data_IF_113292692498
#
_entry.id   IF_113292692498
#
_cell.length_a   1.000
_cell.length_b   1.000
_cell.length_c   1.000
_cell.angle_alpha   90.00
_cell.angle_beta   90.00
_cell.angle_gamma   90.00
#
_symmetry.space_group_name_H-M   'P 1'
#
loop_
_entity.id
_entity.type
_entity.pdbx_description
1 polymer ?
#
# COMPACT_ATOMS: atom_id res chain seq x y z
N UNK A 1 0.03 -11.87 -0.01
CA UNK A 1 1.26 -11.86 -1.37
C UNK A 1 -0.14 -12.68 -2.44
N UNK A 2 0.47 -12.30 -3.91
CA UNK A 2 -0.60 -12.65 -5.14
C UNK A 2 0.04 -13.56 -6.08
N UNK A 3 -0.44 -14.91 -6.23
CA UNK A 3 -0.71 -15.50 -7.10
C UNK A 3 -1.40 -15.62 -8.06
N UNK A 4 -0.41 -15.75 -9.62
CA UNK A 4 -1.06 -15.89 -10.97
C UNK A 4 -1.69 -17.15 -11.48
N UNK A 5 -3.18 -17.21 -11.42
CA UNK A 5 -3.48 -18.60 -12.22
C UNK A 5 -3.58 -19.11 -13.68
N UNK A 6 -2.85 -19.65 -13.98
CA UNK A 6 -2.72 -19.73 -15.22
C UNK A 6 -3.93 -20.82 -15.84
N UNK A 7 -4.83 -20.35 -16.34
CA UNK A 7 -6.21 -21.08 -16.75
C UNK A 7 -6.03 -19.93 -18.15
N UNK A 8 -7.03 -20.55 -19.25
CA UNK A 8 -7.68 -20.04 -20.39
C UNK A 8 -8.02 -18.39 -20.82
N UNK A 9 -8.42 -18.15 -19.23
CA UNK A 9 -8.30 -16.43 -18.92
C UNK A 9 -8.03 -16.24 -17.30
N UNK A 10 -6.39 -16.58 -17.89
CA UNK A 10 -6.09 -16.36 -15.70
C UNK A 10 -6.22 -15.11 -15.30
N UNK A 11 -5.95 -15.40 -13.83
CA UNK A 11 -6.91 -14.83 -12.80
C UNK A 11 -5.87 -14.55 -11.52
N UNK A 12 -5.65 -13.48 -10.51
CA UNK A 12 -5.13 -13.38 -9.77
C UNK A 12 -5.42 -13.61 -8.37
N UNK A 13 -4.96 -15.03 -7.38
CA UNK A 13 -5.33 -15.39 -5.84
C UNK A 13 -4.49 -14.87 -5.34
N UNK A 14 -4.98 -14.16 -4.37
CA UNK A 14 -3.95 -13.80 -2.70
C UNK A 14 -4.55 -15.23 -1.89
N UNK A 15 -2.96 -15.25 -1.15
CA UNK A 15 -2.82 -15.92 -0.64
C UNK A 15 -2.04 -15.73 0.60
N UNK A 16 -1.60 -16.58 1.75
CA UNK A 16 -0.91 -16.22 2.65
C UNK A 16 -1.46 -15.36 3.92
N UNK A 17 -2.52 -15.23 3.95
CA UNK A 17 -3.00 -14.56 5.00
C UNK A 17 -2.90 -14.43 6.91
N UNK A 18 -1.52 -15.53 7.29
CA UNK A 18 -1.24 -15.70 8.26
C UNK A 18 -0.74 -14.06 8.78
N UNK A 19 -0.23 -12.82 8.27
CA UNK A 19 -0.57 -11.60 8.68
C UNK A 19 -1.60 -10.45 8.35
N UNK A 20 -2.79 -10.93 8.63
CA UNK A 20 -3.90 -10.27 8.13
C UNK A 20 -4.14 -9.64 9.63
N UNK A 21 -4.99 -8.17 9.76
CA UNK A 21 -5.17 -8.07 10.99
C UNK A 21 -6.72 -6.67 10.60
N UNK A 22 -6.60 -6.10 11.75
CA UNK A 22 -7.95 -4.99 11.48
C UNK A 22 -6.96 -3.63 11.11
N UNK A 23 -7.23 -2.97 9.62
CA UNK A 23 -6.42 -2.07 9.41
C UNK A 23 -6.70 -1.49 8.36
N UNK A 24 -6.27 0.16 7.65
CA UNK A 24 -7.20 0.43 6.31
C UNK A 24 -6.43 -0.35 5.13
N UNK A 25 -7.73 -0.65 4.15
CA UNK A 25 -6.89 -1.47 2.93
C UNK A 25 -6.46 -0.31 2.19
N UNK A 26 -6.32 1.05 2.08
CA UNK A 26 -5.85 2.09 1.42
C UNK A 26 -3.70 1.83 1.73
N UNK A 27 -3.84 1.38 3.06
CA UNK A 27 -2.83 1.06 3.18
C UNK A 27 -1.11 0.02 2.81
N UNK A 28 -2.43 -1.15 2.84
CA UNK A 28 -2.27 -2.67 1.76
C UNK A 28 -1.77 -2.10 0.36
N UNK A 29 -2.61 -1.05 -0.57
CA UNK A 29 -2.90 -1.00 -1.83
C UNK A 29 -0.53 -0.01 -1.59
N UNK A 30 -0.21 1.08 -0.75
CA UNK A 30 0.93 1.72 -0.33
C UNK A 30 1.85 0.46 0.17
N UNK A 31 1.52 -0.80 0.41
CA UNK A 31 2.41 -1.40 0.82
C UNK A 31 3.07 -2.12 -0.27
N UNK A 32 2.08 -2.64 -0.80
CA UNK A 32 2.17 -3.56 -2.45
C UNK A 32 2.71 -2.85 -3.35
N UNK A 33 2.54 -1.47 -3.59
CA UNK A 33 3.07 -0.41 -4.44
C UNK A 33 4.76 -0.53 -3.90
N UNK A 34 4.62 -0.13 -2.71
CA UNK A 34 6.80 -0.03 -2.80
C UNK A 34 6.96 -0.68 -2.59
N UNK A 35 6.76 -2.01 -2.55
CA UNK A 35 7.61 -3.08 -2.65
C UNK A 35 7.73 -3.71 -4.40
N UNK A 36 6.43 -3.35 -5.17
CA UNK A 36 6.91 -4.31 -6.25
C UNK A 36 7.02 -3.35 -7.52
N UNK A 37 6.51 -1.56 -7.65
CA UNK A 37 6.65 -0.63 -8.30
C UNK A 37 7.81 -0.24 -7.90
N UNK A 38 8.96 0.23 -9.10
CA UNK A 38 10.18 1.13 -9.08
C UNK A 38 9.58 2.61 -8.53
N UNK A 39 10.14 3.54 -8.31
CA UNK A 39 9.88 4.82 -7.79
C UNK A 39 9.22 5.25 -9.12
N UNK A 40 10.28 5.29 -10.47
CA UNK A 40 9.48 6.00 -11.90
C UNK A 40 8.26 5.49 -11.91
N UNK A 41 8.39 3.97 -12.17
CA UNK A 41 6.99 3.53 -12.74
C UNK A 41 6.06 3.78 -11.46
N UNK A 42 6.18 3.86 -10.52
CA UNK A 42 4.91 4.34 -8.89
C UNK A 42 4.79 5.76 -8.99
N UNK A 43 5.04 6.93 -9.37
CA UNK A 43 5.20 8.17 -10.06
C UNK A 43 4.63 8.23 -10.86
N UNK A 44 4.67 7.46 -12.20
CA UNK A 44 3.40 7.61 -13.72
C UNK A 44 1.91 6.85 -13.13
N UNK A 45 2.26 6.13 -12.21
CA UNK A 45 0.66 4.81 -11.86
C UNK A 45 -0.06 5.25 -11.01
N UNK A 46 0.37 5.99 -9.73
CA UNK A 46 -0.05 5.82 -8.29
C UNK A 46 -1.47 6.64 -8.35
N UNK A 47 -1.25 8.03 -9.00
CA UNK A 47 -2.40 8.23 -8.97
C UNK A 47 -3.93 7.92 -9.19
N UNK A 48 -3.48 7.19 -10.72
CA UNK A 48 -4.84 6.59 -11.10
C UNK A 48 -5.25 5.14 -10.82
N UNK A 49 -3.78 4.70 -10.04
CA UNK A 49 -4.23 3.18 -9.19
C UNK A 49 -5.28 4.12 -7.82
N UNK A 50 -4.88 4.64 -7.50
CA UNK A 50 -5.21 5.21 -6.10
C UNK A 50 -6.48 5.66 -6.32
N UNK A 51 -7.03 6.47 -7.50
CA UNK A 51 -8.26 6.98 -7.88
C UNK A 51 -9.50 5.74 -7.94
N UNK A 52 -8.91 4.58 -8.70
CA UNK A 52 -9.17 3.37 -9.12
C UNK A 52 -9.68 2.72 -7.69
N UNK A 53 -8.91 2.59 -6.79
CA UNK A 53 -8.85 2.23 -5.74
C UNK A 53 -10.29 2.35 -4.73
N UNK A 54 -10.05 3.87 -4.84
CA UNK A 54 -11.38 4.62 -3.98
C UNK A 54 -12.63 4.84 -4.86
N UNK A 55 -12.82 4.59 -5.93
CA UNK A 55 -13.86 4.40 -6.91
C UNK A 55 -14.44 2.88 -6.60
N UNK A 56 -13.77 2.15 -6.39
CA UNK A 56 -14.24 0.36 -6.20
C UNK A 56 -14.52 0.61 -4.76
N UNK A 57 -13.70 1.60 -4.12
CA UNK A 57 -14.22 1.40 -2.66
C UNK A 57 -15.39 1.70 -2.20
N UNK A 58 -15.64 3.20 -2.49
CA UNK A 58 -17.21 3.47 -2.17
C UNK A 58 -18.25 3.67 -3.36
N UNK A 59 -18.29 2.37 -4.36
CA UNK A 59 -18.99 2.06 -5.15
C UNK A 59 -20.23 1.18 -4.33
N UNK A 60 -21.35 1.73 -3.71
CA UNK A 60 -22.37 1.10 -3.11
C UNK A 60 -22.61 -0.27 -3.92
N UNK A 61 -22.87 -0.15 -5.35
CA UNK A 61 -23.46 -0.92 -6.57
C UNK A 61 -22.79 -2.79 -5.87
N UNK A 62 -21.04 -2.69 -5.49
CA UNK A 62 -20.81 -3.64 -5.09
C UNK A 62 -20.82 -4.54 -3.79
N UNK A 63 -20.71 -5.32 -3.49
CA UNK A 63 -20.58 -6.59 -2.66
C UNK A 63 -19.46 -6.37 -2.00
N UNK A 64 -19.87 -4.95 -0.68
CA UNK A 64 -18.38 -4.93 -0.53
C UNK A 64 -18.93 -3.25 0.56
N UNK A 65 -18.86 -3.24 1.97
CA UNK A 65 -19.29 -2.26 2.97
C UNK A 65 -20.26 -1.15 2.00
N UNK A 66 -21.32 -1.44 2.69
CA UNK A 66 -22.58 -0.56 2.27
C UNK A 66 -22.23 1.00 3.26
N UNK A 67 -21.61 0.56 3.86
CA UNK A 67 -21.13 2.10 5.08
C UNK A 67 -20.05 2.99 4.23
N UNK A 68 -19.20 2.65 3.39
CA UNK A 68 -18.52 3.31 2.44
C UNK A 68 -18.94 4.31 1.37
N UNK A 69 -18.95 5.81 1.47
CA UNK A 69 -19.08 6.37 0.54
C UNK A 69 -18.63 7.21 0.81
N UNK A 70 -18.84 8.52 -0.68
CA UNK A 70 -18.09 9.89 -0.74
C UNK A 70 -18.26 10.64 0.06
N UNK A 71 -19.47 10.51 1.06
CA UNK A 71 -19.45 11.49 2.14
C UNK A 71 -19.31 10.65 3.51
N UNK A 72 -18.91 9.36 3.38
CA UNK A 72 -18.70 8.99 5.18
C UNK A 72 -17.04 9.01 4.84
N UNK A 73 -16.28 8.52 3.78
CA UNK A 73 -14.92 8.16 3.08
C UNK A 73 -14.18 9.01 2.16
N UNK A 74 -13.66 10.53 2.22
CA UNK A 74 -13.44 10.85 1.24
C UNK A 74 -12.11 10.58 0.58
N UNK A 75 -12.10 10.82 -1.29
CA UNK A 75 -10.41 10.70 -1.19
C UNK A 75 -9.63 11.09 -0.66
N UNK A 76 -9.80 12.20 0.00
CA UNK A 76 -8.59 12.94 0.47
C UNK A 76 -7.99 12.15 1.97
N UNK A 77 -9.21 11.67 2.53
CA UNK A 77 -9.29 10.81 3.55
C UNK A 77 -8.31 9.48 2.77
N UNK A 78 -8.64 8.76 2.06
CA UNK A 78 -7.99 7.70 0.93
C UNK A 78 -6.61 7.97 0.86
N UNK A 79 -6.06 8.53 0.19
CA UNK A 79 -4.92 9.61 -0.19
C UNK A 79 -3.81 9.42 1.07
N UNK A 80 -4.56 10.28 2.37
CA UNK A 80 -4.22 10.73 3.79
C UNK A 80 -3.61 9.21 4.02
N UNK A 81 -4.79 8.17 4.28
CA UNK A 81 -4.48 6.48 4.78
C UNK A 81 -3.12 5.59 4.20
N UNK A 82 -3.53 5.89 2.86
CA UNK A 82 -2.59 5.63 1.34
C UNK A 82 -1.02 5.70 2.25
N UNK A 83 -0.84 7.00 2.33
CA UNK A 83 0.51 7.76 2.40
C UNK A 83 0.96 7.38 3.55
N UNK A 84 0.19 7.85 4.68
CA UNK A 84 0.87 7.84 6.16
C UNK A 84 0.95 5.85 6.42
N UNK A 85 -0.38 5.52 6.06
CA UNK A 85 -0.29 3.79 6.57
C UNK A 85 1.29 3.00 5.96
N UNK A 86 1.52 3.48 4.36
CA UNK A 86 2.46 2.41 3.69
C UNK A 86 3.65 3.10 4.41
N UNK A 87 3.73 4.28 4.40
CA UNK A 87 5.17 4.79 5.21
C UNK A 87 5.66 4.23 6.54
N UNK A 88 4.29 4.54 7.51
CA UNK A 88 4.78 3.89 8.63
C UNK A 88 5.02 2.27 8.80
N UNK A 89 4.18 1.71 8.12
CA UNK A 89 4.02 0.26 7.66
C UNK A 89 5.66 -0.13 7.28
N UNK A 90 5.96 0.26 5.56
CA UNK A 90 7.55 0.02 5.73
C UNK A 90 8.57 0.05 6.12
N UNK A 91 8.69 1.47 7.16
CA UNK A 91 9.52 1.91 8.01
C UNK A 91 9.71 0.99 9.21
N UNK A 92 8.94 0.30 9.72
CA UNK A 92 8.45 -0.65 11.05
C UNK A 92 8.95 -1.87 10.03
N UNK A 93 8.58 -2.58 8.87
CA UNK A 93 9.22 -3.64 8.29
C UNK A 93 10.33 -3.31 7.83
N UNK A 94 10.78 -2.72 7.37
CA UNK A 94 12.43 -2.49 6.70
C UNK A 94 13.42 -2.64 8.17
N UNK A 95 13.20 -2.59 9.21
CA UNK A 95 13.96 -2.57 10.55
C UNK A 95 13.91 -4.30 11.01
N UNK A 96 12.74 -5.09 10.70
CA UNK A 96 12.88 -6.36 10.84
C UNK A 96 13.64 -7.15 9.28
N UNK A 97 12.98 -6.88 8.05
CA UNK A 97 14.07 -7.57 6.83
C UNK A 97 15.76 -6.80 7.08
N UNK A 98 16.02 -6.01 7.91
CA UNK A 98 17.20 -5.74 7.99
C UNK A 98 18.22 -7.15 8.92
N UNK A 99 17.38 -7.91 9.46
CA UNK A 99 17.81 -8.99 10.18
C UNK A 99 17.80 -10.31 9.33
N UNK A 100 16.14 -10.28 8.55
CA UNK A 100 16.05 -11.52 7.80
C UNK A 100 16.28 -11.60 6.39
N UNK A 101 17.19 -10.36 5.77
CA UNK A 101 17.28 -10.47 4.20
C UNK A 101 18.75 -10.22 3.94
N UNK A 102 19.06 -10.68 2.57
CA UNK A 102 20.70 -10.39 2.51
C UNK A 102 20.32 -8.16 2.08
N UNK A 103 21.74 -7.99 2.38
CA UNK A 103 22.28 -6.27 2.16
C UNK A 103 21.44 -5.99 1.17
N UNK A 104 21.68 -6.82 -0.05
CA UNK A 104 20.92 -6.35 -1.02
C UNK A 104 19.64 -6.31 -1.71
N UNK A 105 18.49 -6.75 -0.86
CA UNK A 105 17.45 -6.55 -0.99
C UNK A 105 17.13 -5.69 0.31
N UNK A 106 17.60 -5.71 1.63
CA UNK A 106 17.52 -4.36 2.20
C UNK A 106 17.46 -3.09 1.69
N UNK A 107 18.78 -3.02 0.97
CA UNK A 107 18.84 -1.51 0.21
C UNK A 107 17.90 -1.46 -1.00
N UNK A 108 17.28 -2.37 -1.66
CA UNK A 108 16.31 -2.43 -2.43
C UNK A 108 14.83 -1.42 -2.05
N UNK A 109 14.80 -2.28 -0.71
CA UNK A 109 13.26 -2.04 0.21
C UNK A 109 13.62 -0.58 0.75
N UNK A 110 14.68 0.02 1.31
CA UNK A 110 15.09 1.05 1.54
C UNK A 110 15.21 2.11 0.87
N UNK A 111 15.81 1.97 -0.35
CA UNK A 111 15.51 3.25 -1.46
C UNK A 111 14.17 2.98 -2.00
N UNK A 112 13.35 2.42 -2.21
CA UNK A 112 12.28 2.54 -2.68
C UNK A 112 11.39 2.67 -1.59
N UNK A 113 11.32 3.02 -0.05
CA UNK A 113 10.75 3.45 0.87
C UNK A 113 11.10 5.00 0.92
N UNK A 114 12.52 5.17 0.71
CA UNK A 114 12.88 6.43 1.24
C UNK A 114 12.21 7.46 0.03
N UNK A 115 12.31 6.90 -1.52
CA UNK A 115 11.70 7.43 -2.73
C UNK A 115 10.56 7.85 -1.79
N UNK A 116 9.27 6.84 -1.52
CA UNK A 116 8.00 6.86 -0.88
C UNK A 116 8.17 8.05 -0.24
N UNK A 117 9.14 8.10 0.94
CA UNK A 117 9.13 9.16 1.75
C UNK A 117 9.04 10.45 1.15
N UNK A 118 10.25 10.80 0.37
CA UNK A 118 10.57 12.38 -0.26
C UNK A 118 9.53 12.55 -1.08
N UNK A 119 8.51 11.53 -1.87
CA UNK A 119 7.16 11.69 -2.96
C UNK A 119 6.43 12.41 -2.12
N UNK A 120 5.89 12.29 -1.11
CA UNK A 120 5.18 12.56 -0.26
C UNK A 120 5.61 13.47 0.85
N UNK A 121 6.71 14.13 0.90
CA UNK A 121 7.02 15.10 2.10
C UNK A 121 7.00 14.68 2.97
N UNK A 122 7.16 13.53 3.37
CA UNK A 122 7.54 12.51 4.85
C UNK A 122 8.43 12.74 5.76
N UNK A 123 8.46 13.12 6.77
CA UNK A 123 9.78 13.53 7.76
C UNK A 123 9.25 13.27 9.15
N UNK A 124 10.48 12.92 9.71
CA UNK A 124 10.60 12.48 11.47
C UNK A 124 9.63 13.55 12.31
N UNK A 125 8.67 14.78 11.19
CA UNK A 125 8.33 15.64 12.46
C UNK A 125 6.77 15.64 11.88
N UNK A 126 6.40 15.18 10.76
CA UNK A 126 5.03 14.69 10.40
C UNK A 126 4.60 13.42 10.41
N UNK A 127 5.84 12.32 10.24
CA UNK A 127 4.95 11.16 10.70
C UNK A 127 4.65 10.56 11.73
N UNK A 128 3.86 9.77 11.78
CA UNK A 128 3.07 9.18 13.07
C UNK A 128 4.00 7.85 13.48
N UNK A 129 3.12 7.02 14.80
CA UNK A 129 3.85 6.04 14.75
C UNK A 129 3.21 4.65 14.14
N UNK A 130 3.85 3.56 13.79
CA UNK A 130 3.76 2.28 12.81
C UNK A 130 2.24 1.85 14.00
N UNK A 131 1.05 1.99 12.69
CA UNK A 131 0.23 0.84 13.36
C UNK A 131 -0.31 -0.41 12.67
N UNK A 132 0.54 -1.24 13.69
CA UNK A 132 0.70 -2.76 13.55
C UNK A 132 -0.24 -3.53 13.43
#
# INVERSE_FOLDING_TARGET
NIMWVFKLQGYPLMLDWEMVGLGNGAQDLSQYLISHANPDLRREIEEDLLRLYYDVLVDQTLPGNPELSPGTYSYDQCKHDYVEGGARRWIWLLAILCEMCPDSMNQYFADQTAAFLRDHGLHKGNIGMPQV
#
